data_IF_311754902246
#
_entry.id   IF_311754902246
#
_cell.length_a   1.000
_cell.length_b   1.000
_cell.length_c   1.000
_cell.angle_alpha   90.00
_cell.angle_beta   90.00
_cell.angle_gamma   90.00
#
_symmetry.space_group_name_H-M   'P 1'
#
loop_
_entity.id
_entity.type
_entity.pdbx_description
1 polymer ?
#
# COMPACT_ATOMS: atom_id res chain seq x y z
N UNK A 1 40.18 -18.29 38.22
CA UNK A 1 39.43 -19.01 36.90
C UNK A 1 39.32 -18.12 36.25
N UNK A 2 40.11 -17.84 35.17
CA UNK A 2 40.48 -16.76 34.15
C UNK A 2 39.31 -17.17 33.13
N UNK A 3 38.77 -16.07 32.89
CA UNK A 3 38.33 -15.69 31.54
C UNK A 3 38.54 -16.38 30.30
N UNK A 4 37.77 -16.75 29.37
CA UNK A 4 38.16 -16.60 27.57
C UNK A 4 37.10 -17.28 27.13
N UNK A 5 36.21 -15.89 26.67
CA UNK A 5 35.13 -16.77 25.14
C UNK A 5 35.75 -15.60 24.14
N UNK A 6 36.61 -16.20 23.13
CA UNK A 6 37.11 -15.48 21.81
C UNK A 6 36.80 -16.84 21.00
N UNK A 7 35.96 -16.83 20.25
CA UNK A 7 35.94 -16.00 18.76
C UNK A 7 34.24 -15.97 18.18
N UNK A 8 34.11 -15.38 17.22
CA UNK A 8 34.41 -14.98 15.65
C UNK A 8 33.82 -14.00 14.95
N UNK A 9 34.84 -13.10 15.27
CA UNK A 9 34.71 -11.66 13.87
C UNK A 9 33.11 -11.46 12.90
N UNK A 10 32.98 -10.98 13.04
CA UNK A 10 32.28 -9.94 11.76
C UNK A 10 32.77 -8.31 11.65
N UNK A 11 33.51 -8.06 10.62
CA UNK A 11 34.13 -6.77 10.49
C UNK A 11 32.73 -5.57 10.76
N UNK A 12 33.45 -4.24 11.20
CA UNK A 12 32.90 -3.39 10.74
C UNK A 12 32.10 -3.30 9.71
N UNK A 13 30.97 -3.03 9.43
CA UNK A 13 30.09 -2.74 8.29
C UNK A 13 29.68 -1.06 8.52
N UNK A 14 31.27 -0.37 8.58
CA UNK A 14 31.01 1.16 8.42
C UNK A 14 31.08 1.44 6.59
N UNK A 15 30.37 0.85 6.57
CA UNK A 15 29.95 1.53 4.87
C UNK A 15 28.65 1.57 4.19
N UNK A 16 26.96 1.46 5.12
CA UNK A 16 26.15 1.14 4.07
C UNK A 16 24.87 1.88 4.76
N UNK A 17 25.61 3.11 5.19
CA UNK A 17 24.66 4.11 5.10
C UNK A 17 24.44 5.05 3.41
N UNK A 18 24.38 3.89 2.84
CA UNK A 18 23.63 3.78 0.95
C UNK A 18 22.15 4.46 1.43
N UNK A 19 22.05 6.11 1.59
CA UNK A 19 20.80 6.39 1.36
C UNK A 19 19.79 5.76 -0.12
N UNK A 20 19.64 5.24 -0.27
CA UNK A 20 19.38 3.99 -1.42
C UNK A 20 18.34 5.26 -2.07
N UNK A 21 18.64 6.29 -2.80
CA UNK A 21 17.51 7.34 -3.62
C UNK A 21 17.17 7.03 -4.53
N UNK A 22 16.23 5.88 -4.59
CA UNK A 22 15.42 4.71 -5.58
C UNK A 22 14.37 4.08 -4.89
N UNK A 23 14.18 4.45 -3.35
CA UNK A 23 13.40 2.78 -3.16
C UNK A 23 12.09 3.86 -2.39
N UNK A 24 10.99 3.72 -3.79
CA UNK A 24 9.62 4.52 -3.24
C UNK A 24 8.96 3.71 -2.03
N UNK A 25 8.27 3.75 -1.02
CA UNK A 25 7.56 3.57 0.25
C UNK A 25 6.14 3.73 0.49
N UNK A 26 5.54 2.70 0.36
CA UNK A 26 3.88 2.60 0.50
C UNK A 26 3.55 2.51 2.17
N UNK A 27 2.64 3.77 3.14
CA UNK A 27 2.67 4.14 3.81
C UNK A 27 1.10 3.53 3.97
N UNK A 28 0.17 2.83 5.08
CA UNK A 28 -0.75 2.81 5.40
C UNK A 28 -1.30 2.46 6.92
N UNK A 29 -2.33 2.40 6.96
CA UNK A 29 -2.45 2.59 8.46
C UNK A 29 -2.60 0.57 8.68
N UNK A 30 -1.83 0.41 10.06
CA UNK A 30 -1.79 -1.07 10.35
C UNK A 30 -3.15 -1.72 10.22
N UNK A 31 -4.07 -1.15 11.24
CA UNK A 31 -5.35 -1.52 11.13
C UNK A 31 -6.38 0.00 11.48
N UNK A 32 -7.39 -0.74 10.81
CA UNK A 32 -8.77 0.33 11.20
C UNK A 32 -10.07 -0.47 11.23
N UNK A 33 -11.04 0.23 11.69
CA UNK A 33 -12.29 -0.08 12.46
C UNK A 33 -13.56 0.68 11.78
N UNK A 34 -14.67 0.04 12.18
CA UNK A 34 -15.90 0.70 11.90
C UNK A 34 -16.98 -0.37 12.27
N UNK A 35 -17.85 0.36 12.48
CA UNK A 35 -19.29 -0.51 12.99
C UNK A 35 -20.11 -0.86 12.03
N UNK A 36 -20.67 -1.91 11.99
CA UNK A 36 -21.85 -2.44 10.65
C UNK A 36 -22.76 -0.82 10.89
N UNK A 37 -22.68 -0.72 9.31
CA UNK A 37 -23.29 0.22 8.51
C UNK A 37 -22.24 1.53 8.88
N UNK A 38 -21.63 1.63 9.67
CA UNK A 38 -20.55 2.73 9.82
C UNK A 38 -20.41 3.45 8.26
N UNK A 39 -19.09 4.19 8.09
CA UNK A 39 -18.06 4.59 7.03
C UNK A 39 -16.68 4.00 7.18
N UNK A 40 -15.94 3.86 7.09
CA UNK A 40 -13.92 3.64 6.99
C UNK A 40 -13.43 4.22 6.15
N UNK A 41 -12.09 4.68 6.45
CA UNK A 41 -11.62 5.21 5.42
C UNK A 41 -9.67 4.59 5.76
N UNK A 42 -9.46 4.31 4.46
CA UNK A 42 -8.12 3.43 4.15
C UNK A 42 -7.21 4.49 3.54
N UNK A 43 -6.20 4.72 4.20
CA UNK A 43 -5.03 5.69 3.50
C UNK A 43 -4.09 5.17 3.36
N UNK A 44 -3.56 5.69 2.10
CA UNK A 44 -2.40 5.10 1.60
C UNK A 44 -1.76 6.25 0.96
N UNK A 45 -0.32 6.38 1.22
CA UNK A 45 -0.12 7.60 0.98
C UNK A 45 1.83 7.00 1.07
N UNK A 46 2.32 7.25 -0.55
CA UNK A 46 3.57 6.72 -1.52
C UNK A 46 4.62 8.12 -0.90
N UNK A 47 5.87 7.60 -1.15
CA UNK A 47 7.18 8.39 -0.72
C UNK A 47 7.13 9.45 -1.80
N UNK A 48 6.58 9.14 -3.40
CA UNK A 48 6.85 10.07 -4.35
C UNK A 48 5.14 9.77 -5.30
N UNK A 49 5.28 10.86 -5.73
CA UNK A 49 3.88 10.63 -7.00
C UNK A 49 3.97 9.53 -7.52
N UNK A 50 2.24 9.12 -7.90
CA UNK A 50 1.92 7.73 -8.23
C UNK A 50 1.94 8.25 -9.92
N UNK A 51 2.67 8.03 -11.00
CA UNK A 51 2.56 7.53 -12.03
C UNK A 51 0.90 8.23 -12.70
N UNK A 52 0.95 9.29 -13.92
CA UNK A 52 -0.08 9.70 -14.45
C UNK A 52 -0.20 8.91 -15.63
N UNK A 53 -1.18 8.47 -16.30
CA UNK A 53 -1.46 8.07 -17.49
C UNK A 53 -2.86 8.74 -17.97
N UNK A 54 -3.01 9.24 -19.21
CA UNK A 54 -4.06 9.93 -19.58
C UNK A 54 -5.00 10.60 -18.61
N UNK A 55 -4.03 11.04 -17.75
CA UNK A 55 -4.96 12.18 -16.65
C UNK A 55 -5.16 10.98 -15.25
N UNK A 56 -5.34 9.82 -15.41
CA UNK A 56 -5.03 9.17 -14.77
C UNK A 56 -4.26 8.56 -13.37
N UNK A 57 -4.29 8.83 -12.08
CA UNK A 57 -2.65 8.18 -11.28
C UNK A 57 -3.33 6.30 -11.64
N UNK A 58 -1.94 5.85 -11.68
CA UNK A 58 -1.98 4.63 -11.89
C UNK A 58 -1.57 3.80 -10.56
N UNK A 59 -2.81 4.16 -9.41
CA UNK A 59 -3.19 3.64 -8.23
C UNK A 59 -4.27 2.38 -8.23
N UNK A 60 -4.40 1.20 -7.65
CA UNK A 60 -5.06 0.22 -7.50
C UNK A 60 -5.24 0.18 -5.99
N UNK A 61 -6.46 -0.55 -5.53
CA UNK A 61 -6.86 -0.99 -4.22
C UNK A 61 -7.30 -2.31 -4.32
N UNK A 62 -7.20 -3.00 -3.43
CA UNK A 62 -7.14 -4.61 -3.39
C UNK A 62 -7.64 -4.83 -2.15
N UNK A 63 -7.97 -6.28 -2.30
CA UNK A 63 -9.20 -6.36 -1.21
C UNK A 63 -8.53 -8.03 -1.03
N UNK A 64 -8.17 -8.52 0.06
CA UNK A 64 -7.74 -10.19 0.35
C UNK A 64 -8.35 -10.63 1.78
N UNK A 65 -9.24 -11.15 1.48
CA UNK A 65 -9.92 -12.23 2.89
C UNK A 65 -9.12 -13.59 2.66
N UNK A 66 -8.78 -13.78 3.92
CA UNK A 66 -8.27 -15.23 4.64
C UNK A 66 -8.60 -16.23 3.69
N UNK A 67 -7.49 -17.11 3.13
CA UNK A 67 -7.17 -18.30 2.22
C UNK A 67 -7.63 -17.71 0.65
N UNK A 68 -8.04 -16.77 0.30
CA UNK A 68 -8.38 -16.52 -1.23
C UNK A 68 -7.82 -15.45 -1.65
N UNK A 69 -7.51 -15.36 -2.92
CA UNK A 69 -5.95 -14.25 -3.50
C UNK A 69 -6.77 -12.97 -3.86
N UNK A 70 -6.03 -12.00 -3.77
CA UNK A 70 -6.06 -10.40 -3.68
C UNK A 70 -7.49 -10.26 -4.66
N UNK A 71 -8.49 -9.34 -4.75
CA UNK A 71 -9.43 -8.66 -5.65
C UNK A 71 -9.01 -7.80 -5.64
N UNK A 72 -9.20 -6.79 -7.01
CA UNK A 72 -9.37 -5.69 -7.14
C UNK A 72 -10.70 -4.88 -6.91
N UNK A 73 -10.53 -3.92 -6.27
CA UNK A 73 -11.56 -3.57 -5.91
C UNK A 73 -12.04 -1.95 -7.14
N UNK A 74 -11.00 -0.99 -7.19
CA UNK A 74 -10.72 -0.15 -7.45
C UNK A 74 -9.30 -0.14 -8.64
N UNK A 75 -9.17 0.31 -9.50
CA UNK A 75 -8.51 0.84 -10.51
C UNK A 75 -8.11 2.32 -10.56
N UNK A 76 -7.16 3.03 -11.27
CA UNK A 76 -6.75 4.40 -12.02
C UNK A 76 -7.37 5.53 -10.40
N UNK A 77 -7.00 5.19 -9.36
CA UNK A 77 -7.41 5.68 -7.62
C UNK A 77 -8.89 5.79 -7.22
N UNK A 78 -9.91 5.75 -8.88
CA UNK A 78 -11.05 6.00 -8.40
C UNK A 78 -12.12 5.12 -9.21
N UNK A 79 -11.82 4.44 -10.16
CA UNK A 79 -12.84 3.60 -11.28
C UNK A 79 -12.73 2.25 -10.34
N UNK A 80 -14.15 2.05 -10.30
CA UNK A 80 -14.59 1.03 -9.52
C UNK A 80 -14.38 -0.74 -10.40
N UNK A 81 -13.90 -1.53 -10.37
CA UNK A 81 -14.31 -2.42 -11.26
C UNK A 81 -15.86 -3.20 -11.25
N UNK A 82 -15.85 -4.00 -12.14
CA UNK A 82 -17.30 -4.30 -12.45
C UNK A 82 -17.51 -5.55 -11.41
N UNK A 83 -18.85 -5.45 -10.66
CA UNK A 83 -19.20 -6.12 -9.54
C UNK A 83 -19.34 -5.93 -8.43
N UNK A 84 -18.14 -4.64 -8.29
CA UNK A 84 -17.57 -4.29 -7.01
C UNK A 84 -18.62 -3.22 -6.29
N UNK A 85 -19.46 -3.40 -5.02
CA UNK A 85 -20.52 -2.71 -4.49
C UNK A 85 -20.00 -1.30 -4.77
N UNK A 86 -21.51 -0.53 -4.84
CA UNK A 86 -21.23 1.52 -4.98
C UNK A 86 -20.83 1.74 -3.94
N UNK A 87 -20.54 0.68 -2.36
CA UNK A 87 -20.04 1.58 -1.69
C UNK A 87 -18.50 1.84 -1.22
N UNK A 88 -18.11 1.13 -1.98
CA UNK A 88 -16.45 0.69 -2.45
C UNK A 88 -15.89 2.40 -3.52
N UNK A 89 -15.18 3.48 -2.82
CA UNK A 89 -14.86 4.51 -3.15
C UNK A 89 -13.61 4.77 -3.16
N UNK A 90 -12.84 5.15 -4.15
CA UNK A 90 -11.43 5.32 -4.10
C UNK A 90 -11.76 6.96 -4.49
N UNK A 91 -10.30 8.04 -3.71
CA UNK A 91 -10.45 8.97 -3.84
C UNK A 91 -8.65 9.90 -3.54
N UNK A 92 -8.34 10.66 -4.12
CA UNK A 92 -7.28 10.90 -3.93
C UNK A 92 -6.32 11.05 -5.21
N UNK A 93 -5.18 11.72 -5.00
CA UNK A 93 -4.03 12.10 -6.14
C UNK A 93 -2.85 12.12 -5.85
N UNK A 94 -1.57 12.84 -6.44
CA UNK A 94 -0.40 12.72 -6.43
C UNK A 94 0.35 11.32 -5.68
N UNK A 95 0.23 11.88 -4.11
CA UNK A 95 1.04 10.30 -3.69
C UNK A 95 0.09 10.72 -1.95
N UNK A 96 -1.04 11.05 -1.99
CA UNK A 96 -2.18 10.70 -1.04
C UNK A 96 -3.36 10.06 -1.36
N UNK A 97 -3.98 9.10 -1.28
CA UNK A 97 -4.83 8.28 -1.68
C UNK A 97 -6.11 7.61 -0.43
N UNK A 98 -7.05 7.56 -0.68
CA UNK A 98 -7.87 6.91 0.51
C UNK A 98 -9.01 6.22 -0.36
N UNK A 99 -9.23 4.51 0.07
CA UNK A 99 -10.10 4.30 -0.28
C UNK A 99 -11.12 4.21 0.78
N UNK A 100 -12.81 4.60 0.65
CA UNK A 100 -13.57 4.92 1.35
C UNK A 100 -14.98 3.37 1.47
N UNK A 101 -15.06 2.89 2.46
CA UNK A 101 -15.85 1.84 2.33
C UNK A 101 -17.52 2.79 3.19
N UNK A 102 -18.49 2.93 2.68
CA UNK A 102 -19.48 3.28 2.90
C UNK A 102 -20.35 2.05 3.55
N UNK A 103 -21.44 2.18 4.91
CA UNK A 103 -21.97 1.24 5.13
C UNK A 103 -21.64 -0.27 5.16
N UNK A 104 -20.32 -0.16 5.56
CA UNK A 104 -19.46 -1.13 6.34
C UNK A 104 -20.58 -2.20 6.53
N UNK A 105 -19.59 -4.06 6.10
CA UNK A 105 -20.65 -4.87 5.99
C UNK A 105 -20.28 -5.62 7.34
N UNK A 106 -20.18 -7.14 7.56
CA UNK A 106 -18.99 -8.41 8.46
C UNK A 106 -18.36 -8.57 7.07
N UNK A 107 -18.69 -9.00 5.94
CA UNK A 107 -17.80 -9.62 4.77
C UNK A 107 -16.92 -8.63 4.63
N UNK A 108 -17.12 -7.13 4.65
CA UNK A 108 -15.89 -6.63 4.58
C UNK A 108 -14.36 -6.23 5.37
N UNK A 109 -14.65 -7.56 5.96
CA UNK A 109 -13.74 -8.24 7.14
C UNK A 109 -12.12 -8.56 6.15
N UNK A 110 -11.38 -7.94 6.34
CA UNK A 110 -10.17 -8.45 5.22
C UNK A 110 -9.25 -7.48 5.37
N UNK A 111 -7.73 -7.94 4.43
CA UNK A 111 -6.84 -6.85 4.79
C UNK A 111 -7.07 -6.28 3.30
N UNK A 112 -6.64 -4.80 3.27
CA UNK A 112 -6.67 -4.21 2.39
C UNK A 112 -5.10 -3.11 2.20
N UNK A 113 -5.05 -3.86 0.30
CA UNK A 113 -3.28 -2.69 0.25
C UNK A 113 -3.93 -2.04 -1.47
N UNK A 114 -3.46 -0.70 -1.54
CA UNK A 114 -3.12 -0.12 -2.33
C UNK A 114 -2.00 -0.31 -3.21
N UNK A 115 -1.86 -0.90 -4.43
CA UNK A 115 -0.79 -0.56 -5.56
C UNK A 115 -0.48 0.37 -6.45
N UNK A 116 0.96 0.62 -6.07
CA UNK A 116 0.76 2.05 -7.17
C UNK A 116 1.84 1.66 -8.28
N UNK A 117 1.75 2.46 -9.68
CA UNK A 117 2.73 2.47 -10.46
C UNK A 117 3.76 3.41 -10.19
N UNK A 118 4.68 3.59 -10.48
CA UNK A 118 6.00 4.83 -10.33
C UNK A 118 6.77 4.83 -12.04
N UNK A 119 7.28 6.07 -12.36
CA UNK A 119 7.78 6.31 -13.32
C UNK A 119 8.91 7.01 -12.70
N UNK A 120 9.90 6.21 -12.56
CA UNK A 120 11.58 6.91 -12.55
C UNK A 120 12.34 6.40 -13.42
N UNK A 121 13.35 6.95 -13.52
CA UNK A 121 14.38 6.75 -14.12
C UNK A 121 14.88 5.98 -15.62
N UNK A 122 13.16 6.65 -16.18
CA UNK A 122 12.87 5.79 -17.13
C UNK A 122 12.23 4.60 -17.31
N UNK A 123 12.35 3.91 -15.96
CA UNK A 123 11.69 2.37 -15.61
C UNK A 123 10.40 2.86 -14.42
N UNK A 124 9.08 1.53 -15.27
CA UNK A 124 8.08 1.65 -14.16
C UNK A 124 8.35 0.85 -13.11
N UNK A 125 7.95 1.10 -11.97
CA UNK A 125 8.21 0.51 -10.74
C UNK A 125 7.00 0.29 -10.13
N UNK A 126 6.74 -1.08 -9.22
CA UNK A 126 5.53 -1.02 -8.79
C UNK A 126 5.75 -1.20 -7.42
N UNK A 127 5.05 -1.09 -6.77
CA UNK A 127 5.09 -1.22 -5.07
C UNK A 127 3.48 -1.15 -4.01
N UNK A 128 3.34 -1.93 -3.19
CA UNK A 128 2.46 -2.10 -2.47
C UNK A 128 2.75 -2.42 -0.60
#
# INVERSE_FOLDING_TARGET
MTLICVLIWTLLCCCFTGKSRGQITVTQPGAVSSAVGGSVNIKCRTSQNVYVYNNYHLLAWYQQKDGQPPKRLIYWSSTRDSGIPARFTGSGSNSDFTLTISGVQAEDAAVYYCQSEHYMNSQHVFTQ
#
